data_IF_712984621232
#
_entry.id   IF_712984621232
#
_cell.length_a   1.000
_cell.length_b   1.000
_cell.length_c   1.000
_cell.angle_alpha   90.00
_cell.angle_beta   90.00
_cell.angle_gamma   90.00
#
_symmetry.space_group_name_H-M   'P 1'
#
loop_
_entity.id
_entity.type
_entity.pdbx_description
1 polymer ?
#
# COMPACT_ATOMS: atom_id res chain seq x y z
N UNK A 1 14.96 -3.25 -0.94
CA UNK A 1 16.12 -4.26 -1.96
C UNK A 1 17.16 -4.84 -1.15
N UNK A 2 16.67 -6.33 -1.29
CA UNK A 2 17.64 -7.37 -0.57
C UNK A 2 19.27 -7.15 -1.02
N UNK A 3 19.89 -6.49 0.09
CA UNK A 3 21.40 -6.20 -0.25
C UNK A 3 22.03 -7.37 -1.26
N UNK A 4 22.94 -7.74 -1.91
CA UNK A 4 23.75 -8.69 -2.93
C UNK A 4 25.00 -8.73 -2.33
N UNK A 5 25.30 -9.15 -1.43
CA UNK A 5 26.86 -9.01 -0.90
C UNK A 5 27.66 -9.89 -2.10
N UNK A 6 27.16 -11.13 -2.26
CA UNK A 6 27.63 -12.35 -2.36
C UNK A 6 27.29 -12.57 -3.92
N UNK A 7 26.15 -11.78 -4.50
CA UNK A 7 25.42 -12.57 -5.86
C UNK A 7 25.20 -13.83 -6.25
N UNK A 8 24.97 -14.51 -5.36
CA UNK A 8 24.69 -16.45 -5.54
C UNK A 8 23.68 -16.77 -5.70
N UNK A 9 22.40 -15.48 -6.09
CA UNK A 9 20.90 -15.96 -5.97
C UNK A 9 20.37 -16.31 -5.02
N UNK A 10 20.82 -16.57 -3.89
CA UNK A 10 20.38 -17.27 -2.29
C UNK A 10 20.03 -15.76 -1.18
N UNK A 11 19.04 -15.97 -0.53
CA UNK A 11 18.70 -15.37 0.22
C UNK A 11 19.42 -15.84 1.87
N UNK A 12 20.47 -15.12 2.22
CA UNK A 12 20.62 -15.55 3.58
C UNK A 12 19.75 -14.90 4.80
N UNK A 13 19.69 -15.23 6.16
CA UNK A 13 18.63 -14.48 7.15
C UNK A 13 19.29 -13.45 7.27
N UNK A 14 20.86 -13.47 7.36
CA UNK A 14 21.24 -12.27 7.55
C UNK A 14 20.52 -10.91 6.53
N UNK A 15 20.46 -11.12 4.97
CA UNK A 15 20.14 -9.87 4.39
C UNK A 15 18.32 -9.65 4.19
N UNK A 16 17.68 -11.68 4.60
CA UNK A 16 16.03 -10.79 4.68
C UNK A 16 16.34 -10.13 5.78
N UNK A 17 16.52 -9.98 6.97
CA UNK A 17 16.65 -9.57 8.18
C UNK A 17 17.28 -7.94 8.38
N UNK A 18 17.90 -8.09 7.24
CA UNK A 18 18.40 -6.57 6.65
C UNK A 18 17.63 -5.49 5.43
N UNK A 19 16.79 -6.16 5.06
CA UNK A 19 15.40 -6.10 4.66
C UNK A 19 14.10 -5.68 5.45
N UNK A 20 14.17 -6.17 6.63
CA UNK A 20 12.88 -6.08 7.51
C UNK A 20 13.73 -5.91 8.93
N UNK A 21 14.71 -5.00 9.52
CA UNK A 21 15.42 -4.97 10.58
C UNK A 21 14.57 -4.83 12.10
N UNK A 22 13.49 -4.33 11.55
CA UNK A 22 12.26 -4.39 12.91
C UNK A 22 11.60 -5.68 13.48
N UNK A 23 11.74 -5.35 14.72
CA UNK A 23 10.71 -6.98 15.24
C UNK A 23 9.37 -6.44 15.83
N UNK A 24 8.64 -5.66 15.04
CA UNK A 24 7.38 -4.85 15.51
C UNK A 24 6.38 -6.66 15.26
N UNK A 25 5.41 -6.30 16.58
CA UNK A 25 4.08 -7.08 16.65
C UNK A 25 3.69 -7.36 15.44
N UNK A 26 2.99 -8.16 15.03
CA UNK A 26 1.44 -7.95 14.04
C UNK A 26 0.66 -8.26 14.49
N UNK A 27 -0.68 -7.91 14.26
CA UNK A 27 -2.07 -7.40 14.57
C UNK A 27 -2.87 -7.84 13.37
N UNK A 28 -3.73 -7.95 13.35
CA UNK A 28 -4.99 -7.67 12.20
C UNK A 28 -6.56 -7.01 13.17
N UNK A 29 -7.33 -6.42 12.53
CA UNK A 29 -8.66 -5.96 12.86
C UNK A 29 -9.82 -6.28 11.52
N UNK A 30 -11.25 -6.39 11.55
CA UNK A 30 -12.25 -6.28 10.58
C UNK A 30 -12.68 -4.94 10.60
N UNK A 31 -12.23 -4.21 9.54
CA UNK A 31 -12.87 -3.31 8.76
C UNK A 31 -13.74 -3.16 7.72
N UNK A 32 -14.57 -2.50 8.04
CA UNK A 32 -15.62 -2.12 6.36
C UNK A 32 -15.06 -1.25 5.24
N UNK A 33 -15.70 -1.54 4.00
CA UNK A 33 -14.56 -0.94 3.02
C UNK A 33 -14.80 0.55 3.40
N UNK A 34 -15.33 1.43 3.57
CA UNK A 34 -15.78 2.41 4.38
C UNK A 34 -14.33 3.01 5.12
N UNK A 35 -14.24 2.44 6.52
CA UNK A 35 -13.21 2.64 7.73
C UNK A 35 -11.97 2.09 6.56
N UNK A 36 -11.70 1.23 5.99
CA UNK A 36 -10.52 0.85 5.16
C UNK A 36 -10.18 1.74 3.77
N UNK A 37 -11.14 2.72 3.43
CA UNK A 37 -10.74 3.77 2.61
C UNK A 37 -10.07 4.86 3.71
N UNK A 38 -10.73 4.94 4.84
CA UNK A 38 -10.63 6.29 5.60
C UNK A 38 -9.24 5.80 6.17
N UNK A 39 -8.92 4.64 6.65
CA UNK A 39 -7.38 4.50 6.98
C UNK A 39 -6.52 4.52 6.16
N UNK A 40 -6.52 4.21 4.93
CA UNK A 40 -5.82 3.89 3.75
C UNK A 40 -5.36 5.80 3.37
N UNK A 41 -6.65 6.74 3.28
CA UNK A 41 -5.91 8.04 2.90
C UNK A 41 -5.45 9.08 4.12
N UNK A 42 -5.47 8.34 5.46
CA UNK A 42 -4.59 9.01 6.54
C UNK A 42 -3.38 9.45 6.27
N UNK A 43 -2.34 8.27 4.99
CA UNK A 43 -0.94 8.32 4.39
C UNK A 43 -1.42 9.81 4.14
N UNK A 44 -1.58 10.85 3.50
CA UNK A 44 -1.71 11.84 2.93
C UNK A 44 -1.77 13.07 4.00
N UNK A 45 -2.57 12.31 5.41
CA UNK A 45 -2.60 13.79 6.19
C UNK A 45 -1.43 14.35 6.59
N UNK A 46 -0.24 13.97 7.04
CA UNK A 46 0.63 14.77 7.25
C UNK A 46 1.71 15.07 6.28
N UNK A 47 1.59 14.68 5.02
CA UNK A 47 2.74 14.72 4.05
C UNK A 47 1.75 15.78 2.93
N UNK A 48 1.72 16.95 3.13
CA UNK A 48 1.17 17.61 2.07
C UNK A 48 1.21 17.35 0.01
N UNK A 49 3.06 16.37 0.47
CA UNK A 49 3.11 15.66 -0.73
C UNK A 49 3.10 14.42 -0.52
N UNK A 50 2.28 13.44 -1.87
CA UNK A 50 1.79 12.38 -1.42
C UNK A 50 2.89 11.44 -2.67
N UNK A 51 3.84 12.32 -2.76
CA UNK A 51 5.57 11.37 -2.84
C UNK A 51 6.05 11.18 -2.05
N UNK A 52 5.85 11.34 -0.48
CA UNK A 52 6.77 11.76 0.22
C UNK A 52 6.34 10.19 1.01
N UNK A 53 5.24 9.72 1.33
CA UNK A 53 4.92 8.78 1.85
C UNK A 53 3.26 7.90 0.95
N UNK A 54 3.70 6.30 0.92
CA UNK A 54 2.70 5.56 0.57
C UNK A 54 2.84 3.90 0.82
N UNK A 55 1.61 3.84 1.50
CA UNK A 55 1.41 2.64 2.46
C UNK A 55 2.02 1.46 1.65
N UNK A 56 2.90 0.35 2.09
CA UNK A 56 2.90 -1.08 0.99
C UNK A 56 1.40 -1.59 1.12
N UNK A 57 0.84 -2.31 0.53
CA UNK A 57 -0.49 -2.84 -0.25
C UNK A 57 -0.06 -4.43 -0.61
N UNK A 58 -0.72 -5.38 0.29
CA UNK A 58 -0.48 -6.61 -0.11
C UNK A 58 -1.31 -6.61 -1.47
N UNK A 59 -0.14 -7.93 -1.72
CA UNK A 59 -0.32 -8.85 -3.73
C UNK A 59 -2.12 -8.51 -4.11
N UNK A 60 -2.94 -8.75 -3.23
CA UNK A 60 -4.19 -9.07 -3.28
C UNK A 60 -5.41 -7.41 -3.29
N UNK A 61 -4.75 -6.42 -3.18
CA UNK A 61 -5.51 -5.34 -2.86
C UNK A 61 -4.61 -4.01 -3.99
N UNK A 62 -5.83 -3.37 -4.46
CA UNK A 62 -5.85 -2.55 -5.61
C UNK A 62 -6.69 -1.33 -5.31
N UNK A 63 -5.85 -0.14 -5.19
CA UNK A 63 -6.46 1.50 -4.71
C UNK A 63 -6.51 2.32 -5.79
N UNK A 64 -7.63 2.55 -6.09
CA UNK A 64 -7.79 3.79 -6.93
C UNK A 64 -7.99 5.11 -6.17
N UNK A 65 -7.39 6.29 -6.55
CA UNK A 65 -7.20 7.26 -5.62
C UNK A 65 -7.29 8.70 -6.82
N UNK A 66 -8.30 9.06 -6.13
CA UNK A 66 -8.90 10.56 -6.56
C UNK A 66 -8.01 11.96 -6.42
N UNK A 67 -6.49 11.94 -6.95
CA UNK A 67 -5.33 13.07 -6.31
C UNK A 67 -6.47 14.49 -6.32
N UNK A 68 -7.46 14.69 -6.11
CA UNK A 68 -8.05 16.06 -6.47
C UNK A 68 -7.45 16.70 -7.48
N UNK A 69 -7.92 18.24 -7.67
CA UNK A 69 -7.40 19.18 -8.12
C UNK A 69 -5.96 19.39 -7.77
N UNK A 70 -5.19 18.80 -9.02
CA UNK A 70 -3.71 18.85 -8.78
C UNK A 70 -2.49 19.19 -7.66
N UNK A 71 -1.50 19.11 -7.83
CA UNK A 71 -0.75 19.19 -6.64
C UNK A 71 -0.66 20.48 -6.29
N UNK A 72 -1.23 21.21 -6.95
CA UNK A 72 -1.03 23.18 -7.10
C UNK A 72 -1.38 23.65 -5.84
N UNK A 73 -3.14 23.06 -6.08
CA UNK A 73 -4.16 23.19 -5.09
C UNK A 73 -4.58 22.63 -3.65
N UNK A 74 -3.51 22.55 -3.19
CA UNK A 74 -3.57 21.69 -1.79
C UNK A 74 -4.62 20.65 -1.67
N UNK A 75 -5.13 20.09 -2.23
CA UNK A 75 -6.43 19.25 -2.09
C UNK A 75 -5.75 18.01 -1.67
N UNK A 76 -6.36 17.26 -0.68
CA UNK A 76 -5.64 16.04 0.21
C UNK A 76 -6.39 15.01 -0.83
N UNK A 77 -5.23 13.88 -1.68
CA UNK A 77 -5.80 13.01 -1.79
C UNK A 77 -7.33 11.84 -1.45
N UNK A 78 -8.07 11.66 -2.28
CA UNK A 78 -9.47 10.92 -1.92
C UNK A 78 -8.97 9.42 -2.23
N UNK A 79 -9.53 7.95 -1.48
CA UNK A 79 -9.31 7.06 -1.92
C UNK A 79 -11.32 6.87 -2.73
N UNK A 80 -10.63 6.58 -3.81
CA UNK A 80 -12.15 6.06 -4.35
C UNK A 80 -13.02 4.81 -4.54
N UNK A 81 -12.14 4.04 -4.50
CA UNK A 81 -12.34 2.72 -4.93
C UNK A 81 -11.54 1.83 -4.07
N UNK A 82 -11.52 0.72 -3.59
CA UNK A 82 -10.34 -0.76 -3.13
C UNK A 82 -11.03 -1.68 -3.71
N UNK A 83 -10.34 -2.73 -4.82
CA UNK A 83 -10.73 -3.96 -5.02
C UNK A 83 -9.53 -4.50 -3.62
N UNK A 84 -10.23 -5.80 -3.70
CA UNK A 84 -9.66 -6.91 -3.02
C UNK A 84 -9.60 -8.30 -3.75
N UNK A 85 -8.74 -8.57 -4.14
CA UNK A 85 -9.24 -10.34 -5.28
C UNK A 85 -9.60 -10.15 -6.49
N UNK A 86 -9.68 -8.26 -6.90
CA UNK A 86 -9.91 -8.24 -8.14
C UNK A 86 -11.76 -7.58 -7.84
N UNK A 87 -12.03 -8.06 -7.23
CA UNK A 87 -13.48 -7.33 -6.20
C UNK A 87 -13.53 -6.06 -5.79
N UNK A 88 -14.68 -4.96 -6.52
CA UNK A 88 -14.75 -3.92 -5.81
C UNK A 88 -15.41 -4.14 -4.23
N UNK A 89 -14.31 -3.81 -3.06
CA UNK A 89 -15.03 -3.75 -1.75
C UNK A 89 -15.93 -2.55 -1.24
N UNK A 90 -17.35 -2.67 -1.47
CA UNK A 90 -18.38 -2.06 -1.08
C UNK A 90 -18.49 -1.04 0.21
N UNK A 91 -19.05 -0.30 0.97
CA UNK A 91 -18.34 0.40 1.87
C UNK A 91 -18.87 -0.20 3.11
N UNK A 92 -20.20 -0.72 2.88
CA UNK A 92 -20.66 -1.93 4.17
C UNK A 92 -19.45 -3.31 4.20
N UNK A 93 -19.27 -3.73 3.15
CA UNK A 93 -18.44 -4.94 2.95
C UNK A 93 -17.30 -5.09 3.82
N UNK A 94 -17.07 -5.85 4.73
CA UNK A 94 -16.02 -6.39 5.70
C UNK A 94 -15.02 -7.45 4.95
N UNK A 95 -13.82 -6.93 5.92
CA UNK A 95 -12.31 -7.31 4.87
C UNK A 95 -11.79 -7.64 6.18
N UNK A 96 -10.53 -8.84 6.42
CA UNK A 96 -9.50 -8.68 7.40
C UNK A 96 -8.32 -7.95 7.35
N UNK A 97 -7.88 -7.27 8.13
CA UNK A 97 -6.53 -6.39 7.42
C UNK A 97 -6.07 -6.57 8.86
N UNK A 98 -4.73 -6.90 8.00
CA UNK A 98 -3.01 -7.60 8.74
C UNK A 98 -2.23 -6.25 8.51
N UNK A 99 -1.80 -5.68 9.85
CA UNK A 99 -0.18 -5.30 9.33
C UNK A 99 0.56 -5.13 10.88
N UNK A 100 1.71 -4.34 11.09
CA UNK A 100 1.87 -4.12 12.26
C UNK A 100 1.30 -3.50 13.11
N UNK A 101 1.19 -3.97 14.48
CA UNK A 101 0.27 -3.62 15.55
C UNK A 101 0.39 -2.27 15.21
N UNK A 102 1.67 -1.36 15.53
CA UNK A 102 1.62 0.27 15.83
C UNK A 102 0.60 1.33 14.72
N UNK A 103 0.63 0.45 13.79
CA UNK A 103 0.04 0.84 12.19
C UNK A 103 -2.07 1.11 12.97
N UNK A 104 -2.16 -0.38 13.30
CA UNK A 104 -3.16 -0.24 13.85
C UNK A 104 -3.82 0.39 14.93
N UNK A 105 -2.89 0.09 15.83
CA UNK A 105 -3.00 0.35 17.27
C UNK A 105 -2.15 1.89 18.29
N UNK A 106 -1.67 2.32 17.58
CA UNK A 106 -0.85 3.43 17.81
C UNK A 106 -1.56 4.68 17.77
N UNK A 107 -2.34 4.94 17.22
CA UNK A 107 -3.01 6.36 16.60
C UNK A 107 -2.16 7.86 16.42
N UNK A 108 -0.67 7.56 16.18
CA UNK A 108 -0.05 8.78 16.17
C UNK A 108 -0.15 9.29 14.80
N UNK A 109 0.30 8.05 13.93
CA UNK A 109 0.26 8.22 12.37
C UNK A 109 -0.82 7.93 11.58
N UNK A 110 -1.95 6.66 11.95
CA UNK A 110 -3.07 6.09 11.58
C UNK A 110 -3.95 5.76 12.48
N UNK A 111 -5.16 5.48 12.68
CA UNK A 111 -6.26 5.40 13.59
C UNK A 111 -6.92 4.62 12.67
N UNK A 112 -7.51 3.48 13.37
CA UNK A 112 -8.89 2.96 13.04
C UNK A 112 -10.28 2.96 14.40
N UNK A 113 -10.97 2.70 13.72
CA UNK A 113 -12.19 3.83 15.06
C UNK A 113 -11.74 2.80 16.02
N UNK A 114 -12.07 3.53 17.44
CA UNK A 114 -11.91 3.02 18.53
C UNK A 114 -12.91 1.72 19.12
N UNK A 115 -14.03 1.59 18.72
CA UNK A 115 -14.86 0.54 18.66
C UNK A 115 -14.30 -0.84 18.01
N UNK A 116 -13.12 -1.35 17.63
CA UNK A 116 -12.70 -2.04 16.51
C UNK A 116 -11.35 -2.66 17.11
N UNK A 117 -12.20 -4.13 17.33
CA UNK A 117 -11.26 -5.05 18.01
C UNK A 117 -10.01 -5.66 17.42
N UNK A 118 -8.73 -5.24 18.44
CA UNK A 118 -7.26 -5.66 17.51
C UNK A 118 -6.90 -6.58 17.99
N UNK A 119 -6.77 -7.58 17.50
CA UNK A 119 -6.31 -8.79 17.51
C UNK A 119 -4.30 -9.36 17.68
N UNK A 120 -3.73 -9.38 18.69
CA UNK A 120 -2.38 -9.67 18.45
C UNK A 120 -2.11 -10.87 17.94
N UNK A 121 -1.36 -11.18 16.90
CA UNK A 121 -1.50 -12.43 15.78
C UNK A 121 -0.38 -13.26 17.15
N UNK A 122 0.61 -13.48 17.95
CA UNK A 122 1.49 -13.43 18.81
C UNK A 122 2.85 -13.93 17.58
N UNK A 123 2.85 -13.08 16.35
CA UNK A 123 4.34 -13.19 15.59
C UNK A 123 4.72 -11.96 15.35
N UNK A 124 6.08 -12.03 15.17
CA UNK A 124 6.59 -10.44 14.82
C UNK A 124 6.78 -10.90 13.22
N UNK A 125 7.03 -9.41 12.94
CA UNK A 125 6.82 -9.47 11.65
C UNK A 125 8.23 -9.74 10.68
N UNK A 126 9.66 -9.99 10.89
CA UNK A 126 10.66 -10.61 10.41
C UNK A 126 10.33 -11.98 10.51
N UNK A 127 9.55 -12.78 11.53
CA UNK A 127 9.56 -14.20 11.36
C UNK A 127 8.16 -14.42 10.37
N UNK A 128 7.30 -13.64 10.27
CA UNK A 128 6.67 -13.70 9.34
C UNK A 128 7.22 -13.59 7.98
N UNK A 129 8.18 -12.64 7.49
CA UNK A 129 8.81 -12.04 6.32
C UNK A 129 9.69 -13.54 6.16
N UNK A 130 10.37 -14.08 6.52
CA UNK A 130 11.21 -15.38 6.95
C UNK A 130 10.52 -16.22 6.44
N UNK A 131 9.12 -16.61 6.90
CA UNK A 131 8.42 -17.57 6.56
C UNK A 131 7.43 -17.82 5.34
N UNK A 132 7.15 -16.67 5.00
CA UNK A 132 7.10 -16.17 3.51
C UNK A 132 8.25 -16.22 2.57
N UNK A 133 9.39 -15.75 2.95
CA UNK A 133 10.20 -16.28 2.09
C UNK A 133 10.38 -17.83 1.76
N UNK A 134 10.29 -18.57 2.84
CA UNK A 134 10.45 -20.47 2.53
C UNK A 134 9.61 -20.87 1.90
N UNK A 135 7.90 -20.23 2.00
CA UNK A 135 7.47 -20.92 0.98
C UNK A 135 7.53 -20.57 -0.34
N UNK A 136 8.70 -20.00 -0.78
CA UNK A 136 8.58 -20.01 -2.32
C UNK A 136 9.49 -21.36 -2.54
N UNK A 137 10.44 -21.96 -1.77
CA UNK A 137 11.23 -23.20 -1.80
C UNK A 137 12.26 -22.69 -2.93
N UNK A 138 12.52 -23.68 -3.63
CA UNK A 138 13.36 -23.23 -4.68
C UNK A 138 13.01 -22.49 -5.99
N UNK A 139 12.07 -21.63 -5.93
CA UNK A 139 11.23 -21.16 -6.73
C UNK A 139 11.87 -19.87 -6.63
N UNK A 140 12.49 -19.13 -7.73
CA UNK A 140 12.94 -17.73 -7.33
C UNK A 140 11.64 -16.49 -7.11
N UNK A 141 12.52 -15.67 -6.37
CA UNK A 141 11.81 -14.19 -6.25
C UNK A 141 11.42 -13.49 -7.57
N UNK A 142 10.51 -12.86 -7.87
CA UNK A 142 10.43 -12.11 -8.92
C UNK A 142 10.11 -10.59 -8.26
N UNK A 143 10.35 -10.17 -8.55
CA UNK A 143 10.04 -8.62 -8.48
C UNK A 143 8.46 -8.19 -8.93
N UNK A 144 7.98 -7.89 -8.38
CA UNK A 144 6.62 -6.98 -9.19
C UNK A 144 6.42 -5.95 -9.15
N UNK A 145 6.20 -5.38 -10.41
CA UNK A 145 6.23 -3.98 -10.77
C UNK A 145 4.59 -3.35 -10.87
N UNK A 146 3.74 -4.39 -10.63
CA UNK A 146 2.88 -3.80 -10.20
C UNK A 146 2.25 -2.63 -9.57
N UNK A 147 1.42 -1.71 -10.07
CA UNK A 147 0.86 -0.38 -8.83
C UNK A 147 -0.37 -0.48 -8.31
N UNK A 148 -0.42 -0.39 -7.13
CA UNK A 148 -1.48 -1.05 -6.01
C UNK A 148 -1.91 0.37 -6.03
N UNK A 149 -1.50 1.67 -6.13
CA UNK A 149 -2.08 2.56 -5.70
C UNK A 149 -2.26 3.51 -6.64
N UNK A 150 -3.51 3.81 -7.96
CA UNK A 150 -3.17 4.63 -9.09
C UNK A 150 -4.14 5.79 -9.08
N UNK A 151 -3.71 7.17 -8.80
CA UNK A 151 -4.79 7.69 -9.31
C UNK A 151 -4.99 8.12 -10.65
N UNK A 152 -6.51 8.37 -10.35
CA UNK A 152 -7.01 8.42 -11.92
C UNK A 152 -8.13 9.61 -11.45
N UNK A 153 -8.49 10.62 -12.51
CA UNK A 153 -9.19 11.60 -12.69
C UNK A 153 -10.25 11.60 -13.86
N UNK A 154 -11.06 11.39 -14.03
CA UNK A 154 -12.52 11.55 -15.45
C UNK A 154 -12.84 12.83 -15.86
N UNK A 155 -12.40 13.93 -16.85
CA UNK A 155 -12.80 15.04 -17.23
C UNK A 155 -13.91 15.01 -18.59
N UNK A 156 -15.15 15.54 -18.47
CA UNK A 156 -15.71 15.15 -19.74
C UNK A 156 -14.87 16.23 -20.66
N UNK A 157 -14.82 15.87 -22.09
CA UNK A 157 -14.49 16.19 -22.94
C UNK A 157 -15.21 17.33 -23.99
N UNK A 158 -14.67 18.67 -23.68
CA UNK A 158 -15.74 19.59 -24.35
C UNK A 158 -15.47 19.46 -26.03
N UNK A 159 -17.22 19.37 -26.40
CA UNK A 159 -17.35 19.25 -28.21
C UNK A 159 -17.19 17.81 -28.30
N UNK A 160 -17.33 16.88 -27.48
CA UNK A 160 -17.56 15.55 -27.79
C UNK A 160 -17.94 14.73 -26.77
N UNK A 161 -19.92 14.81 -26.88
CA UNK A 161 -21.09 14.57 -26.05
C UNK A 161 -20.35 12.89 -25.81
N UNK A 162 -20.25 12.08 -24.79
CA UNK A 162 -19.96 10.89 -24.50
C UNK A 162 -18.59 10.74 -24.38
N UNK A 163 -17.82 11.24 -24.81
CA UNK A 163 -16.22 11.68 -24.63
C UNK A 163 -15.71 11.76 -22.83
N UNK A 164 -14.61 11.21 -22.49
CA UNK A 164 -14.16 11.27 -21.54
C UNK A 164 -12.76 11.56 -21.73
N UNK A 165 -11.98 12.46 -21.38
CA UNK A 165 -10.57 12.14 -20.73
C UNK A 165 -10.38 11.48 -19.53
N UNK A 166 -9.05 10.69 -19.80
CA UNK A 166 -9.43 10.05 -18.74
C UNK A 166 -7.77 10.14 -18.11
N UNK A 167 -7.41 10.47 -17.46
CA UNK A 167 -6.02 10.61 -16.61
C UNK A 167 -5.39 9.74 -15.61
N UNK A 168 -4.20 8.58 -15.49
CA UNK A 168 -3.72 8.22 -14.80
C UNK A 168 -2.45 8.68 -14.30
N UNK A 169 -2.35 8.52 -13.32
CA UNK A 169 -1.64 9.29 -12.45
C UNK A 169 -0.88 8.04 -11.53
N UNK A 170 0.45 7.59 -11.76
CA UNK A 170 0.87 6.60 -10.64
C UNK A 170 1.66 6.96 -9.73
N UNK A 171 0.64 7.01 -8.35
CA UNK A 171 1.40 7.31 -6.52
C UNK A 171 2.58 6.69 -6.09
N UNK A 172 3.16 5.67 -6.88
CA UNK A 172 4.09 5.39 -6.99
C UNK A 172 5.38 6.05 -6.56
N UNK A 173 6.02 6.32 -5.20
CA UNK A 173 7.16 6.51 -5.37
C UNK A 173 8.15 6.47 -5.55
N UNK A 174 8.94 7.23 -6.15
CA UNK A 174 10.26 7.43 -7.05
C UNK A 174 11.36 8.30 -6.38
N UNK A 175 12.43 7.69 -5.62
CA UNK A 175 13.11 8.82 -4.35
C UNK A 175 13.74 9.08 -6.21
N UNK A 176 14.34 10.64 -5.88
CA UNK A 176 14.31 11.53 -7.04
C UNK A 176 15.91 11.05 -7.51
N UNK A 177 16.58 10.39 -6.90
CA UNK A 177 18.05 9.75 -6.83
C UNK A 177 17.80 8.31 -8.07
N UNK A 178 16.61 7.76 -7.71
CA UNK A 178 16.33 7.22 -8.66
C UNK A 178 16.74 7.17 -10.12
N UNK A 179 17.12 6.72 -11.03
CA UNK A 179 17.05 6.60 -12.60
C UNK A 179 16.01 5.94 -12.70
N UNK A 180 15.31 6.46 -13.29
CA UNK A 180 13.81 5.19 -13.98
C UNK A 180 14.83 4.72 -14.88
N UNK A 181 14.96 3.39 -15.08
CA UNK A 181 15.29 2.45 -16.29
C UNK A 181 14.23 2.58 -17.12
N UNK A 182 14.58 2.82 -18.29
CA UNK A 182 13.57 3.37 -19.77
C UNK A 182 12.39 2.83 -19.46
N UNK A 183 11.36 3.83 -20.05
CA UNK A 183 9.95 4.09 -20.63
C UNK A 183 10.35 3.03 -22.05
#
# INVERSE_FOLDING_TARGET
DIPRPDQDGLVSYGEALGVQPDNKALSYATLNGAELKALIAQQWRFHADPAVFNLGLSSNMDVIVDPGATAQSGAVPTVREIRVDGQVLGDTDTVVVASTHELLYDGVDFAIPDQKVIVDVGSLHHSVFISYLHSFGDKPLMPSYSKRQVGMSATPKPGQAGTVAVTMDSLAYTHPTEQVLGA
#
